data_IF_567354713791
#
_entry.id   IF_567354713791
#
_cell.length_a   1.000
_cell.length_b   1.000
_cell.length_c   1.000
_cell.angle_alpha   90.00
_cell.angle_beta   90.00
_cell.angle_gamma   90.00
#
_symmetry.space_group_name_H-M   'P 1'
#
loop_
_entity.id
_entity.type
_entity.pdbx_description
1 polymer ?
#
# COMPACT_ATOMS: atom_id res chain seq x y z
N UNK A 1 0.34 -29.96 9.49
CA UNK A 1 0.26 -28.08 10.09
C UNK A 1 0.95 -27.55 9.19
N UNK A 2 -0.13 -26.45 8.56
CA UNK A 2 0.56 -25.52 7.84
C UNK A 2 1.14 -24.68 8.29
N UNK A 3 2.44 -24.03 7.97
CA UNK A 3 3.32 -22.80 8.18
C UNK A 3 2.87 -21.44 7.83
N UNK A 4 2.34 -20.63 8.73
CA UNK A 4 1.64 -19.04 8.49
C UNK A 4 2.57 -18.40 8.06
N UNK A 5 2.49 -17.91 6.42
CA UNK A 5 3.24 -16.50 5.85
C UNK A 5 2.47 -15.42 5.98
N UNK A 6 3.09 -14.61 5.70
CA UNK A 6 2.59 -13.44 4.95
C UNK A 6 3.92 -12.44 4.53
N UNK A 7 2.88 -11.83 3.70
CA UNK A 7 4.26 -10.71 2.78
C UNK A 7 5.35 -10.19 3.23
N UNK A 8 5.19 -9.86 4.54
CA UNK A 8 6.01 -9.28 5.43
C UNK A 8 6.53 -10.15 5.90
N UNK A 9 6.26 -11.27 6.64
CA UNK A 9 7.36 -12.52 7.19
C UNK A 9 8.27 -12.87 6.48
N UNK A 10 8.15 -12.90 4.95
CA UNK A 10 8.78 -12.97 3.58
C UNK A 10 9.79 -12.50 3.61
N UNK A 11 9.41 -11.34 3.24
CA UNK A 11 10.23 -10.24 3.24
C UNK A 11 11.37 -9.70 3.98
N UNK A 12 10.77 -10.21 5.99
CA UNK A 12 11.84 -9.87 7.05
C UNK A 12 12.70 -10.99 6.29
N UNK A 13 12.05 -12.11 6.43
CA UNK A 13 13.14 -13.39 5.99
C UNK A 13 13.91 -13.28 5.38
N UNK A 14 13.73 -13.03 4.09
CA UNK A 14 14.19 -12.57 2.31
C UNK A 14 15.77 -11.19 3.20
N UNK A 15 15.06 -10.15 3.93
CA UNK A 15 16.37 -9.47 4.26
C UNK A 15 16.89 -9.46 5.27
N UNK A 16 16.92 -10.36 5.92
CA UNK A 16 17.36 -10.37 7.68
C UNK A 16 16.95 -11.47 8.35
N UNK A 17 17.24 -12.69 7.89
CA UNK A 17 16.69 -14.63 8.93
C UNK A 17 16.81 -14.47 10.06
N UNK A 18 17.56 -13.64 10.80
CA UNK A 18 18.11 -13.55 12.19
C UNK A 18 16.90 -12.71 12.75
N UNK A 19 16.91 -11.59 11.73
CA UNK A 19 15.72 -10.71 12.87
C UNK A 19 14.21 -11.30 12.45
N UNK A 20 14.20 -12.38 11.26
CA UNK A 20 13.29 -13.08 11.48
C UNK A 20 12.69 -13.90 12.34
N UNK A 21 13.61 -14.58 12.74
CA UNK A 21 13.33 -15.59 14.05
C UNK A 21 13.35 -14.79 15.00
N UNK A 22 14.28 -13.83 15.93
CA UNK A 22 13.79 -13.52 16.92
C UNK A 22 12.77 -12.96 16.96
N UNK A 23 11.74 -12.26 15.80
CA UNK A 23 10.41 -11.47 15.89
C UNK A 23 9.09 -12.69 15.66
N UNK A 24 9.33 -13.38 15.63
CA UNK A 24 8.35 -14.36 14.78
C UNK A 24 8.10 -15.94 15.95
N UNK A 25 9.39 -16.21 15.66
CA UNK A 25 9.53 -17.76 16.20
C UNK A 25 9.73 -17.60 17.93
N UNK A 26 10.55 -16.46 18.13
CA UNK A 26 11.21 -15.84 19.92
C UNK A 26 9.99 -15.25 20.37
N UNK A 27 8.61 -14.29 19.38
CA UNK A 27 7.93 -13.53 19.89
C UNK A 27 9.23 -12.18 20.71
N UNK A 28 9.97 -11.50 20.71
CA UNK A 28 10.60 -10.36 20.85
C UNK A 28 9.23 -9.23 20.02
N UNK A 29 8.43 -8.20 20.88
CA UNK A 29 8.16 -6.93 20.26
C UNK A 29 9.22 -5.94 19.84
N UNK A 30 9.34 -5.61 18.53
CA UNK A 30 9.56 -4.05 18.48
C UNK A 30 8.63 -2.99 19.13
N UNK A 31 9.40 -2.13 20.07
CA UNK A 31 8.67 -0.87 20.15
C UNK A 31 8.00 -0.07 18.57
N UNK A 32 6.82 0.23 18.85
CA UNK A 32 5.61 0.55 17.81
C UNK A 32 5.71 1.97 17.92
N UNK A 33 6.51 2.63 16.69
CA UNK A 33 6.43 4.14 16.95
C UNK A 33 4.87 4.40 16.59
N UNK A 34 3.99 4.68 17.71
CA UNK A 34 2.55 4.89 17.56
C UNK A 34 2.14 5.46 16.51
N UNK A 35 2.68 6.76 16.29
CA UNK A 35 2.30 7.84 15.40
C UNK A 35 2.08 7.06 13.93
N UNK A 36 3.10 6.78 13.10
CA UNK A 36 3.41 6.33 11.72
C UNK A 36 2.18 5.36 11.00
N UNK A 37 1.62 4.30 12.22
CA UNK A 37 0.62 3.34 11.76
C UNK A 37 -0.70 4.04 12.12
N UNK A 38 -1.25 4.95 12.64
CA UNK A 38 -2.67 5.80 12.88
C UNK A 38 -2.92 6.51 11.43
N UNK A 39 -1.38 7.12 11.38
CA UNK A 39 -1.29 7.71 10.11
C UNK A 39 -1.69 6.83 8.50
N UNK A 40 -1.25 5.74 8.46
CA UNK A 40 -0.85 5.18 7.27
C UNK A 40 -2.43 4.61 7.31
N UNK A 41 -3.10 4.22 8.39
CA UNK A 41 -4.69 3.48 8.26
C UNK A 41 -5.53 4.55 8.12
N UNK A 42 -5.78 5.75 8.64
CA UNK A 42 -6.59 7.00 8.20
C UNK A 42 -6.47 6.42 6.24
N UNK A 43 -5.18 7.15 6.09
CA UNK A 43 -4.95 7.59 4.40
C UNK A 43 -5.91 6.04 3.67
N UNK A 44 -5.53 4.75 4.08
CA UNK A 44 -6.39 3.77 3.59
C UNK A 44 -7.85 3.57 3.21
N UNK A 45 -8.06 3.95 4.43
CA UNK A 45 -9.55 4.32 5.00
C UNK A 45 -10.11 5.28 4.31
N UNK A 46 -9.45 6.33 3.70
CA UNK A 46 -9.92 7.43 3.45
C UNK A 46 -10.20 6.98 1.32
N UNK A 47 -9.16 6.12 0.90
CA UNK A 47 -8.86 5.88 -0.23
C UNK A 47 -9.90 4.05 -0.71
N UNK A 48 -9.91 3.70 0.42
CA UNK A 48 -11.01 2.39 0.62
C UNK A 48 -12.49 3.13 0.41
N UNK A 49 -12.53 3.84 1.18
CA UNK A 49 -13.88 4.64 0.95
C UNK A 49 -14.40 5.60 -0.14
N UNK A 50 -13.31 6.13 -0.60
CA UNK A 50 -13.51 6.55 -1.93
C UNK A 50 -13.47 5.76 -3.04
N UNK A 51 -13.18 4.80 -3.12
CA UNK A 51 -13.44 3.96 -4.30
C UNK A 51 -14.63 2.61 -4.03
N UNK A 52 -14.86 2.89 -3.01
CA UNK A 52 -16.23 1.64 -2.60
C UNK A 52 -17.56 2.44 -2.56
N UNK A 53 -17.62 3.84 -2.42
CA UNK A 53 -19.06 4.11 -2.15
C UNK A 53 -19.10 5.31 -3.13
N UNK A 54 -17.64 5.54 -3.98
CA UNK A 54 -18.63 6.10 -5.06
C UNK A 54 -19.61 5.44 -6.26
N UNK A 55 -20.24 6.10 -6.95
CA UNK A 55 -21.29 5.67 -7.62
C UNK A 55 -20.82 5.33 -9.05
N UNK A 56 -19.85 5.51 -9.33
CA UNK A 56 -19.43 5.82 -11.24
C UNK A 56 -20.68 6.15 -11.65
N UNK A 57 -21.45 7.41 -11.74
CA UNK A 57 -22.18 7.18 -12.82
C UNK A 57 -21.63 9.32 -13.42
N UNK A 58 -20.80 10.07 -12.50
CA UNK A 58 -19.79 10.88 -12.82
C UNK A 58 -18.66 9.95 -12.81
N UNK A 59 -17.64 10.99 -13.89
CA UNK A 59 -16.57 10.36 -14.23
C UNK A 59 -15.48 10.36 -13.62
N UNK A 60 -15.82 11.57 -12.73
CA UNK A 60 -14.35 12.01 -11.47
C UNK A 60 -15.35 12.62 -10.36
N UNK A 61 -14.89 12.22 -8.94
CA UNK A 61 -15.15 12.43 -7.67
C UNK A 61 -15.06 13.80 -7.99
N UNK A 62 -15.71 14.42 -7.06
CA UNK A 62 -15.59 16.20 -6.33
C UNK A 62 -14.80 15.92 -5.52
N UNK A 63 -14.50 17.46 -5.28
CA UNK A 63 -13.61 17.40 -4.28
C UNK A 63 -14.05 17.42 -2.63
N UNK A 64 -15.47 18.12 -2.76
CA UNK A 64 -16.26 17.51 -1.64
C UNK A 64 -16.30 16.27 -1.23
N UNK A 65 -16.26 15.31 -2.22
CA UNK A 65 -16.38 14.00 -1.83
C UNK A 65 -15.35 13.19 -1.71
N UNK A 66 -14.15 13.85 -2.24
CA UNK A 66 -12.22 13.65 -1.22
C UNK A 66 -12.42 14.10 0.30
N UNK A 67 -12.83 15.22 0.14
CA UNK A 67 -13.27 15.64 1.50
C UNK A 67 -13.88 15.10 2.28
N UNK A 68 -15.21 14.62 1.87
CA UNK A 68 -15.97 13.79 2.91
C UNK A 68 -15.25 12.55 3.42
N UNK A 69 -14.75 11.54 2.47
CA UNK A 69 -14.07 10.67 3.00
C UNK A 69 -12.93 10.25 3.15
N UNK A 70 -12.33 11.65 3.33
CA UNK A 70 -10.97 12.04 4.40
C UNK A 70 -11.54 12.44 5.99
N UNK A 71 -12.56 12.95 6.28
CA UNK A 71 -13.50 13.84 7.55
C UNK A 71 -13.83 12.12 7.89
N UNK A 72 -13.82 11.05 7.67
CA UNK A 72 -14.61 10.12 8.31
C UNK A 72 -13.40 9.19 8.88
N UNK A 73 -12.06 9.85 8.63
CA UNK A 73 -11.15 8.72 8.74
C UNK A 73 -10.21 9.33 10.11
N UNK A 74 -10.70 10.64 10.28
CA UNK A 74 -9.19 11.21 10.98
C UNK A 74 -9.14 11.31 12.52
N UNK A 75 -9.99 10.26 13.06
CA UNK A 75 -10.69 10.80 14.50
C UNK A 75 -9.88 10.37 14.89
N UNK A 76 -8.47 9.74 14.95
CA UNK A 76 -7.48 9.35 16.09
C UNK A 76 -5.92 10.53 15.28
N UNK A 77 -6.37 11.42 14.65
CA UNK A 77 -5.30 12.41 14.03
C UNK A 77 -5.24 13.50 15.00
N UNK A 78 -4.14 13.89 15.04
CA UNK A 78 -3.83 15.78 15.21
C UNK A 78 -4.03 16.51 14.47
N UNK A 79 -4.51 17.32 14.94
CA UNK A 79 -4.65 18.87 13.45
C UNK A 79 -3.50 18.91 12.83
N UNK A 80 -2.40 18.73 12.78
CA UNK A 80 -1.22 18.97 12.26
C UNK A 80 -1.28 17.65 11.27
N UNK A 81 -1.27 16.36 11.84
CA UNK A 81 -1.20 15.67 10.75
C UNK A 81 -2.60 15.38 10.48
N UNK A 82 -3.83 15.88 10.03
CA UNK A 82 -5.44 16.31 9.31
C UNK A 82 -4.69 16.64 7.79
N UNK A 83 -3.82 18.24 8.38
CA UNK A 83 -3.64 19.14 6.95
C UNK A 83 -2.03 18.30 6.23
N UNK A 84 -1.39 17.84 7.09
CA UNK A 84 -0.16 17.43 6.23
C UNK A 84 -0.29 16.30 5.45
N UNK A 85 -1.98 15.65 5.80
CA UNK A 85 -2.08 14.34 5.12
C UNK A 85 -3.44 14.36 4.13
N UNK A 86 -4.09 15.17 4.53
CA UNK A 86 -5.13 15.43 3.32
C UNK A 86 -4.08 16.64 2.07
N UNK A 87 -2.52 16.91 2.17
CA UNK A 87 -2.74 17.12 0.83
C UNK A 87 -2.11 16.25 0.48
N UNK A 88 -1.85 14.95 0.42
CA UNK A 88 -1.46 13.54 0.05
C UNK A 88 -2.24 12.27 -0.49
N UNK A 89 -3.42 12.93 0.37
CA UNK A 89 -4.51 12.06 -0.23
C UNK A 89 -4.93 13.17 -1.82
N UNK A 90 -4.86 13.98 -1.26
CA UNK A 90 -5.15 15.41 -2.45
C UNK A 90 -4.17 15.07 -3.61
N UNK A 91 -3.12 15.26 -3.60
CA UNK A 91 -2.11 15.47 -4.38
C UNK A 91 -2.07 13.56 -5.61
N UNK A 92 -2.89 12.79 -4.80
CA UNK A 92 -2.73 11.27 -5.20
C UNK A 92 -3.88 11.27 -6.02
N UNK A 93 -5.50 11.84 -5.80
CA UNK A 93 -6.48 12.56 -6.67
C UNK A 93 -5.52 12.77 -7.94
N UNK A 94 -5.12 14.11 -7.60
CA UNK A 94 -4.22 15.25 -8.61
C UNK A 94 -3.66 14.01 -9.65
N UNK A 95 -2.72 13.46 -9.18
CA UNK A 95 -1.75 12.85 -9.68
C UNK A 95 -1.92 11.42 -10.58
N UNK A 96 -2.61 10.41 -10.10
CA UNK A 96 -3.18 9.51 -10.31
C UNK A 96 -4.69 9.13 -10.95
N UNK A 97 -5.71 10.00 -10.31
CA UNK A 97 -7.01 9.74 -10.90
C UNK A 97 -7.77 10.97 -11.70
N UNK A 98 -7.38 12.25 -11.61
CA UNK A 98 -7.62 13.19 -12.22
C UNK A 98 -6.86 12.88 -14.23
N UNK A 99 -5.77 12.71 -14.49
CA UNK A 99 -5.36 12.04 -16.23
C UNK A 99 -5.90 11.05 -16.23
N UNK A 100 -7.04 10.62 -15.94
CA UNK A 100 -7.57 8.81 -16.02
C UNK A 100 -8.76 9.42 -17.07
N UNK A 101 -8.98 10.99 -16.44
CA UNK A 101 -10.66 11.62 -17.17
C UNK A 101 -11.80 10.42 -16.73
N UNK A 102 -11.91 9.51 -15.85
CA UNK A 102 -12.88 8.59 -15.82
C UNK A 102 -12.05 7.71 -14.68
N UNK A 103 -12.47 7.60 -13.68
CA UNK A 103 -12.14 6.82 -12.15
C UNK A 103 -12.53 5.28 -12.51
N UNK A 104 -12.02 4.50 -13.03
CA UNK A 104 -12.11 3.03 -13.26
C UNK A 104 -12.56 2.41 -11.62
N UNK A 105 -13.75 2.17 -11.59
CA UNK A 105 -14.03 0.76 -10.90
C UNK A 105 -13.62 -0.34 -10.36
N UNK A 106 -12.47 -0.32 -9.20
CA UNK A 106 -11.99 -1.29 -8.76
C UNK A 106 -12.49 -2.94 -8.58
N UNK A 107 -12.29 -4.54 -9.16
CA UNK A 107 -12.73 -5.46 -8.33
C UNK A 107 -13.00 -5.44 -6.75
N UNK A 108 -12.21 -4.91 -6.53
CA UNK A 108 -11.96 -5.08 -4.50
C UNK A 108 -11.38 -3.75 -4.09
N UNK A 109 -11.41 -3.60 -2.81
CA UNK A 109 -10.82 -2.73 -2.32
C UNK A 109 -10.82 -3.52 -0.72
N UNK A 110 -9.35 -3.17 0.03
CA UNK A 110 -9.14 -3.59 1.41
C UNK A 110 -9.68 -4.89 1.71
N UNK A 111 -9.24 -5.83 0.84
CA UNK A 111 -9.85 -7.35 1.49
C UNK A 111 -8.31 -8.32 2.33
N UNK A 112 -9.59 -9.04 2.14
CA UNK A 112 -7.75 -10.51 2.44
C UNK A 112 -7.71 -11.21 1.45
N UNK A 113 -6.00 -12.18 1.51
CA UNK A 113 -5.87 -12.43 0.52
C UNK A 113 -5.36 -13.73 1.30
N UNK A 114 -5.53 -15.20 0.97
CA UNK A 114 -5.40 -16.30 1.44
C UNK A 114 -5.06 -17.48 0.37
N UNK A 115 -3.97 -18.12 0.80
CA UNK A 115 -3.84 -19.31 -0.36
C UNK A 115 -3.29 -20.47 0.31
N UNK A 116 -3.14 -21.72 0.17
CA UNK A 116 -2.57 -22.94 0.43
C UNK A 116 -1.33 -22.93 -0.88
N UNK A 117 0.18 -23.24 -0.49
CA UNK A 117 1.35 -23.79 -1.31
C UNK A 117 1.96 -24.60 -1.07
N UNK A 118 2.60 -26.04 -1.74
CA UNK A 118 3.33 -26.64 -1.21
C UNK A 118 4.60 -26.87 -1.92
N UNK A 119 5.28 -26.49 -1.35
CA UNK A 119 6.80 -26.65 -1.28
C UNK A 119 7.36 -28.19 -0.96
N UNK A 120 8.26 -28.75 -1.37
CA UNK A 120 9.22 -29.39 -1.20
C UNK A 120 8.38 -30.94 -0.10
N UNK A 121 7.08 -31.13 -0.20
CA UNK A 121 6.28 -31.71 0.72
C UNK A 121 5.81 -30.49 1.86
N UNK A 122 6.41 -29.98 1.94
CA UNK A 122 5.38 -28.70 3.42
C UNK A 122 4.61 -28.13 2.73
N UNK A 123 3.54 -28.01 3.76
CA UNK A 123 2.46 -27.19 3.48
C UNK A 123 2.53 -25.35 4.08
N UNK A 124 2.34 -24.74 3.10
CA UNK A 124 2.22 -23.03 3.66
C UNK A 124 1.01 -22.32 3.59
N UNK A 125 0.46 -21.69 4.63
CA UNK A 125 -0.92 -21.35 4.36
C UNK A 125 0.03 -19.22 4.33
N UNK A 126 -0.43 -18.98 3.12
CA UNK A 126 -0.12 -17.97 2.86
C UNK A 126 -1.33 -16.67 3.27
N UNK A 127 -0.93 -15.76 4.15
CA UNK A 127 -2.54 -14.58 4.45
C UNK A 127 -1.57 -13.50 4.02
N UNK A 128 -2.30 -12.53 3.80
CA UNK A 128 -2.52 -10.90 3.60
C UNK A 128 -4.04 -9.77 3.44
N UNK A 129 -3.56 -8.94 3.68
CA UNK A 129 -4.48 -7.89 3.07
C UNK A 129 -3.79 -7.31 1.83
N UNK A 130 -4.76 -7.14 0.34
CA UNK A 130 -5.13 -6.28 -0.26
C UNK A 130 -5.13 -4.81 -0.04
N UNK A 131 -4.88 -3.64 -0.61
CA UNK A 131 -5.67 -2.24 -0.37
C UNK A 131 -6.32 -2.09 -1.55
N UNK A 132 -5.87 -2.84 -3.41
CA UNK A 132 -7.06 -2.59 -4.01
C UNK A 132 -6.63 -3.88 -4.96
N UNK A 133 -7.63 -4.19 -5.78
CA UNK A 133 -7.60 -4.89 -7.01
C UNK A 133 -8.28 -4.09 -8.12
N UNK A 134 -7.48 -4.15 -9.39
CA UNK A 134 -8.20 -3.47 -10.51
C UNK A 134 -8.67 -4.51 -11.28
N UNK A 135 -9.65 -4.62 -12.39
CA UNK A 135 -9.34 -5.77 -13.60
C UNK A 135 -8.31 -5.10 -15.13
N UNK A 136 -7.19 -5.92 -15.33
CA UNK A 136 -7.34 -6.06 -16.52
C UNK A 136 -7.63 -6.78 -17.76
N UNK A 137 -7.42 -6.27 -19.24
CA UNK A 137 -8.07 -7.60 -20.12
C UNK A 137 -6.96 -8.36 -20.30
N UNK A 138 -6.57 -8.74 -19.46
CA UNK A 138 -5.62 -10.28 -19.32
C UNK A 138 -5.33 -10.22 -17.76
N UNK A 139 -6.29 -10.19 -16.85
CA UNK A 139 -6.00 -10.41 -15.57
C UNK A 139 -6.42 -9.60 -14.59
N UNK A 140 -5.50 -9.64 -13.09
CA UNK A 140 -5.88 -8.17 -12.28
C UNK A 140 -4.79 -7.64 -11.58
N UNK A 141 -4.87 -6.22 -11.49
CA UNK A 141 -3.30 -5.65 -10.96
C UNK A 141 -3.88 -5.52 -9.73
N UNK A 142 -2.73 -5.89 -9.03
CA UNK A 142 -3.00 -5.71 -6.95
C UNK A 142 -2.08 -4.29 -7.08
N UNK A 143 -2.87 -3.03 -6.33
CA UNK A 143 -2.33 -1.97 -5.99
C UNK A 143 -1.80 -2.14 -4.40
N UNK A 144 -0.51 -1.92 -3.50
CA UNK A 144 -0.55 -1.33 -2.79
C UNK A 144 -0.17 -0.27 -2.22
N UNK A 145 -0.56 0.52 -1.23
CA UNK A 145 -0.29 2.32 -1.15
C UNK A 145 0.50 1.91 0.09
N UNK A 146 1.67 2.99 -0.33
CA UNK A 146 2.79 3.94 0.75
C UNK A 146 2.71 5.00 1.19
N UNK A 147 2.85 5.30 2.09
CA UNK A 147 2.81 6.64 2.85
C UNK A 147 4.00 7.03 3.42
N UNK A 148 4.68 6.57 3.69
CA UNK A 148 6.79 6.76 3.51
C UNK A 148 7.01 7.89 2.93
N UNK A 149 7.93 9.32 3.91
CA UNK A 149 8.62 9.95 3.53
C UNK A 149 9.45 9.56 2.44
N UNK A 150 9.98 8.04 1.88
CA UNK A 150 11.06 7.74 1.18
C UNK A 150 10.90 6.32 0.89
N UNK A 151 10.15 6.02 -0.02
CA UNK A 151 10.08 5.11 -0.85
C UNK A 151 10.67 3.98 -1.04
N UNK A 152 11.60 3.42 -0.16
CA UNK A 152 12.56 2.20 -1.11
C UNK A 152 11.51 1.26 -1.84
N UNK A 153 11.59 1.52 -2.54
CA UNK A 153 11.39 0.68 -4.30
C UNK A 153 12.09 -0.53 -3.76
N UNK A 154 11.30 -2.00 -3.92
CA UNK A 154 12.08 -3.17 -4.18
C UNK A 154 12.83 -3.39 -5.26
N UNK A 155 13.97 -3.23 -5.18
CA UNK A 155 15.29 -3.36 -6.79
C UNK A 155 14.93 -4.65 -6.92
N UNK A 156 14.29 -4.87 -8.18
CA UNK A 156 13.99 -6.12 -9.27
C UNK A 156 15.44 -6.67 -8.78
N UNK A 157 15.67 -8.56 -8.55
CA UNK A 157 16.78 -8.99 -8.45
C UNK A 157 17.56 -9.46 -10.28
N UNK A 158 17.12 -8.68 -11.18
CA UNK A 158 17.30 -8.93 -11.97
C UNK A 158 17.42 -7.99 -13.03
N UNK A 159 17.94 -6.44 -12.88
CA UNK A 159 18.20 -4.95 -13.63
C UNK A 159 19.36 -4.72 -13.19
N UNK A 160 20.79 -5.52 -13.27
CA UNK A 160 22.10 -4.82 -13.17
C UNK A 160 22.12 -3.90 -14.72
N UNK A 161 21.99 -2.45 -14.31
CA UNK A 161 22.45 -1.69 -15.76
C UNK A 161 23.11 -0.97 -14.84
N UNK A 162 23.59 -0.41 -15.81
CA UNK A 162 25.18 0.50 -14.77
C UNK A 162 24.45 2.06 -14.25
N UNK A 163 26.07 2.30 -13.31
CA UNK A 163 25.32 3.86 -12.80
C UNK A 163 25.30 4.84 -13.77
N UNK A 164 24.53 6.33 -13.23
CA UNK A 164 25.57 7.35 -13.41
C UNK A 164 25.04 8.41 -12.27
N UNK A 165 26.02 9.08 -11.49
CA UNK A 165 25.48 10.10 -10.76
C UNK A 165 24.89 11.46 -11.57
N UNK A 166 23.96 11.66 -10.47
CA UNK A 166 24.04 13.29 -10.42
C UNK A 166 22.88 13.56 -9.09
N UNK A 167 24.04 14.56 -8.44
CA UNK A 167 23.49 14.92 -6.99
C UNK A 167 22.41 15.89 -7.69
N UNK A 168 21.33 15.86 -6.94
CA UNK A 168 20.13 17.28 -6.72
C UNK A 168 19.38 17.14 -5.64
N UNK A 169 19.73 18.38 -4.73
CA UNK A 169 18.73 18.32 -3.49
C UNK A 169 17.84 18.63 -4.09
N UNK A 170 16.44 17.95 -3.63
CA UNK A 170 15.11 18.19 -3.53
C UNK A 170 14.15 17.80 -2.10
N UNK A 171 13.43 18.64 -1.60
CA UNK A 171 12.71 19.05 -0.70
C UNK A 171 11.77 17.58 -0.26
N UNK A 172 11.59 17.39 0.44
CA UNK A 172 11.36 15.98 1.04
C UNK A 172 9.66 15.69 0.35
N UNK A 173 9.56 15.00 -0.69
CA UNK A 173 8.43 15.01 -1.58
C UNK A 173 7.90 13.11 -0.95
N UNK A 174 6.82 13.56 -0.69
CA UNK A 174 5.84 12.34 0.01
C UNK A 174 5.06 11.68 -1.38
N UNK A 175 5.07 10.45 -1.60
CA UNK A 175 4.73 10.15 -3.20
C UNK A 175 3.91 8.76 -2.81
N UNK A 176 2.23 8.60 -2.51
CA UNK A 176 1.74 7.65 -2.86
C UNK A 176 2.46 6.75 -4.38
N UNK A 177 3.36 5.98 -4.47
CA UNK A 177 3.54 5.27 -5.61
C UNK A 177 2.78 3.81 -5.72
N UNK A 178 2.10 3.81 -6.75
CA UNK A 178 1.21 2.51 -7.75
C UNK A 178 2.37 1.17 -7.53
N UNK A 179 2.78 0.43 -6.91
CA UNK A 179 3.52 -0.71 -7.20
C UNK A 179 2.79 -1.31 -8.66
N UNK A 180 2.97 -1.73 -9.95
CA UNK A 180 3.05 -2.71 -10.46
C UNK A 180 3.39 -3.98 -10.30
N UNK A 181 2.81 -4.90 -10.04
CA UNK A 181 2.89 -6.71 -10.01
C UNK A 181 2.84 -7.19 -11.25
N UNK A 182 4.13 -7.71 -11.50
CA UNK A 182 4.73 -8.77 -12.43
C UNK A 182 3.35 -9.80 -12.94
N UNK A 183 2.87 -9.93 -14.31
CA UNK A 183 1.98 -10.64 -14.74
C UNK A 183 2.66 -12.12 -14.43
N UNK A 184 1.61 -12.87 -13.25
CA UNK A 184 1.96 -14.37 -13.79
C UNK A 184 0.96 -15.02 -14.59
#
# INVERSE_FOLDING_TARGET
>A
MAYLLSATKLMSYAQRPRAYYYRYEYGLKQPSVFGAAVLGTALHGALAQLYQDWHYQDPLPSEEWLRYCWENQIGALTATQVEERWQILRRYVETEIVPLRVMQRPLATEGRIQGLIQVNGLEFKLTGRYDRLNSLEEGVDLIDYKSAKNPTMPTNPGSLTHSADTTSHSAGCLTLEVMPLKRF
#
